data_IF_344621903560
#
_entry.id   IF_344621903560
#
_cell.length_a   1.000
_cell.length_b   1.000
_cell.length_c   1.000
_cell.angle_alpha   90.00
_cell.angle_beta   90.00
_cell.angle_gamma   90.00
#
_symmetry.space_group_name_H-M   'P 1'
#
loop_
_entity.id
_entity.type
_entity.pdbx_description
1 polymer ?
#
# COMPACT_ATOMS: atom_id res chain seq x y z
N UNK A 1 -5.17 12.93 -5.18
CA UNK A 1 -4.63 13.40 -5.94
C UNK A 1 -4.79 12.23 -7.39
N UNK A 2 -4.70 13.09 -8.57
CA UNK A 2 -5.36 12.55 -9.74
C UNK A 2 -4.62 13.22 -11.01
N UNK A 3 -3.23 12.23 -11.39
CA UNK A 3 -2.59 12.85 -12.91
C UNK A 3 -2.66 12.17 -13.88
N UNK A 4 -2.44 12.58 -15.13
CA UNK A 4 -2.45 12.66 -16.01
C UNK A 4 -0.75 12.02 -16.53
N UNK A 5 -0.40 11.09 -17.02
CA UNK A 5 1.30 11.15 -17.79
C UNK A 5 0.52 10.71 -19.27
N UNK A 6 1.79 10.47 -20.05
CA UNK A 6 1.86 9.61 -21.56
C UNK A 6 1.27 8.27 -21.30
N UNK A 7 1.68 7.43 -20.46
CA UNK A 7 0.92 6.00 -20.66
C UNK A 7 0.27 5.45 -19.40
N UNK A 8 -0.06 6.46 -18.36
CA UNK A 8 -0.89 5.65 -17.29
C UNK A 8 -1.54 7.35 -16.96
N UNK A 9 -2.80 6.80 -15.69
CA UNK A 9 -3.55 7.71 -14.66
C UNK A 9 -2.88 7.19 -13.82
N UNK A 10 -2.41 8.25 -12.93
CA UNK A 10 -1.93 8.04 -11.10
C UNK A 10 -2.77 8.68 -10.42
N UNK A 11 -3.11 7.55 -9.66
CA UNK A 11 -3.89 8.07 -8.50
C UNK A 11 -3.02 8.12 -6.75
N UNK A 12 -2.39 9.19 -6.47
CA UNK A 12 -1.88 9.25 -5.37
C UNK A 12 -2.46 9.69 -3.83
N UNK A 13 -2.80 8.71 -2.82
CA UNK A 13 -3.32 9.59 -2.02
C UNK A 13 -2.48 9.11 -0.87
N UNK A 14 -2.99 10.24 -0.06
CA UNK A 14 -1.78 10.98 1.58
C UNK A 14 -2.18 10.19 2.82
N UNK A 15 -1.77 9.29 3.38
CA UNK A 15 -2.33 8.91 4.52
C UNK A 15 -1.12 9.28 5.58
N UNK A 16 -1.56 9.55 7.20
CA UNK A 16 -0.57 10.21 8.15
C UNK A 16 -1.28 9.51 9.24
N UNK A 17 -0.08 8.95 10.21
CA UNK A 17 -0.39 8.05 11.15
C UNK A 17 0.51 8.46 12.23
N UNK A 18 -0.17 8.34 13.27
CA UNK A 18 0.76 9.30 14.34
C UNK A 18 1.13 7.63 15.88
N UNK A 19 2.45 7.91 16.27
CA UNK A 19 3.29 7.03 17.11
C UNK A 19 2.37 6.06 17.82
N UNK A 20 0.79 6.93 18.41
CA UNK A 20 -0.07 5.81 19.41
C UNK A 20 -0.20 4.79 18.35
N UNK A 21 -1.07 5.01 16.64
CA UNK A 21 -1.72 4.22 15.86
C UNK A 21 -0.90 3.51 15.08
N UNK A 22 0.79 3.65 15.29
CA UNK A 22 1.51 3.13 14.64
C UNK A 22 1.32 1.94 13.78
N UNK A 23 0.91 0.77 14.51
CA UNK A 23 0.15 -0.41 14.02
C UNK A 23 -0.46 -0.48 12.62
N UNK A 24 -0.94 1.15 12.13
CA UNK A 24 -1.85 0.95 10.92
C UNK A 24 -0.75 1.35 9.87
N UNK A 25 0.51 1.21 10.30
CA UNK A 25 1.06 1.41 8.95
C UNK A 25 2.60 0.46 8.92
N UNK A 26 2.58 -0.22 10.09
CA UNK A 26 3.84 -1.15 10.30
C UNK A 26 3.48 -2.77 9.13
N UNK A 27 2.27 -3.11 8.91
CA UNK A 27 1.80 -4.47 7.80
C UNK A 27 1.16 -4.14 6.46
N UNK A 28 0.10 -3.21 7.07
CA UNK A 28 -0.95 -3.08 6.00
C UNK A 28 -1.59 -1.56 6.28
N UNK A 29 -1.65 -0.90 4.99
CA UNK A 29 -2.69 0.10 5.47
C UNK A 29 -4.18 0.61 4.62
N UNK A 30 -4.96 1.14 5.38
CA UNK A 30 -6.64 1.02 5.23
C UNK A 30 -6.56 1.70 4.13
N UNK A 31 -7.23 1.24 2.65
CA UNK A 31 -7.53 1.64 2.04
C UNK A 31 -9.10 1.58 1.19
N UNK A 32 -9.13 2.67 0.67
CA UNK A 32 -11.10 2.61 0.07
C UNK A 32 -11.11 2.08 -1.01
N UNK A 33 -12.53 1.86 -1.64
CA UNK A 33 -12.64 1.40 -3.07
C UNK A 33 -12.31 2.60 -3.72
N UNK A 34 -13.04 3.69 -4.05
CA UNK A 34 -12.30 4.76 -4.42
C UNK A 34 -10.67 5.41 -4.56
N UNK A 35 -9.80 4.49 -4.44
CA UNK A 35 -8.23 4.76 -3.92
C UNK A 35 -7.64 3.90 -4.63
N UNK A 36 -8.22 2.38 -5.52
CA UNK A 36 -7.00 1.44 -5.76
C UNK A 36 -8.37 0.80 -7.13
N UNK A 37 -7.30 -0.24 -7.90
CA UNK A 37 -8.23 -0.72 -9.00
C UNK A 37 -8.20 -2.59 -8.57
N UNK A 38 -7.35 -2.62 -7.34
CA UNK A 38 -7.24 -4.29 -7.02
C UNK A 38 -8.56 -5.00 -6.63
N UNK A 39 -9.05 -5.56 -7.34
CA UNK A 39 -10.36 -6.65 -7.00
C UNK A 39 -9.69 -7.62 -6.77
N UNK A 40 -10.53 -8.52 -5.42
CA UNK A 40 -10.24 -9.83 -5.14
C UNK A 40 -10.79 -10.34 -3.89
N UNK A 41 -10.31 -11.18 -3.49
CA UNK A 41 -11.22 -12.17 -2.00
C UNK A 41 -10.49 -11.48 -0.81
N UNK A 42 -11.40 -11.23 0.49
CA UNK A 42 -10.49 -11.19 1.73
C UNK A 42 -10.67 -12.46 2.39
N UNK A 43 -9.92 -12.76 2.65
CA UNK A 43 -9.93 -14.17 4.10
C UNK A 43 -10.87 -13.43 5.81
N UNK A 44 -11.46 -13.72 6.08
CA UNK A 44 -11.77 -12.91 7.13
C UNK A 44 -12.23 -13.87 8.43
N UNK A 45 -11.48 -13.85 9.48
CA UNK A 45 -11.45 -14.67 10.55
C UNK A 45 -12.72 -15.13 11.14
N UNK A 46 -13.66 -15.54 11.72
CA UNK A 46 -14.61 -15.38 12.32
C UNK A 46 -14.30 -16.39 13.38
N UNK A 47 -15.70 -16.61 14.51
CA UNK A 47 -15.69 -17.56 15.36
C UNK A 47 -15.78 -18.98 15.24
N UNK A 48 -16.81 -18.78 13.86
CA UNK A 48 -16.76 -19.90 12.90
C UNK A 48 -15.61 -20.52 11.84
N UNK A 49 -14.50 -20.31 11.84
CA UNK A 49 -13.85 -20.52 10.90
C UNK A 49 -13.54 -18.85 9.79
N UNK A 50 -12.79 -19.08 8.45
CA UNK A 50 -12.49 -18.14 7.99
C UNK A 50 -13.81 -18.37 6.95
N UNK A 51 -14.23 -16.98 6.81
CA UNK A 51 -14.78 -16.59 5.60
C UNK A 51 -14.78 -15.97 4.42
N UNK A 52 -15.31 -15.60 3.24
CA UNK A 52 -14.44 -15.13 2.52
C UNK A 52 -15.79 -14.09 1.94
N UNK A 53 -15.00 -12.91 1.16
CA UNK A 53 -15.91 -11.50 0.98
C UNK A 53 -15.30 -10.76 0.11
N UNK A 54 -15.97 -10.86 -0.97
CA UNK A 54 -15.29 -10.27 -2.12
C UNK A 54 -15.39 -8.37 -1.89
N UNK A 55 -14.06 -8.12 -2.58
CA UNK A 55 -13.87 -6.57 -2.22
C UNK A 55 -13.72 -6.23 -3.73
N UNK A 56 -14.47 -5.15 -4.07
CA UNK A 56 -14.66 -4.24 -5.40
C UNK A 56 -14.52 -2.97 -5.52
N UNK A 57 -13.52 -2.62 -5.81
CA UNK A 57 -12.89 -1.63 -6.37
C UNK A 57 -13.59 -0.63 -7.16
N UNK A 58 -13.48 0.40 -6.92
CA UNK A 58 -14.77 1.49 -7.76
C UNK A 58 -13.76 2.38 -9.29
N UNK A 59 -12.30 1.62 -8.42
CA UNK A 59 -11.31 3.01 -9.82
C UNK A 59 -11.14 1.49 -10.98
N UNK A 60 -11.14 1.49 -12.18
CA UNK A 60 -11.06 0.86 -13.50
C UNK A 60 -9.72 0.22 -12.76
N UNK A 61 -9.08 -0.86 -14.06
CA UNK A 61 -7.74 -1.34 -14.44
C UNK A 61 -6.94 -0.54 -15.44
N UNK A 62 -8.36 0.01 -16.32
CA UNK A 62 -7.36 0.90 -17.53
C UNK A 62 -8.60 1.94 -17.49
N UNK A 63 -8.16 3.09 -17.52
CA UNK A 63 -9.16 4.44 -18.21
C UNK A 63 -9.15 4.49 -19.79
N UNK A 64 -10.25 4.48 -20.41
CA UNK A 64 -10.42 4.58 -22.06
C UNK A 64 -10.10 2.88 -22.43
N UNK A 65 -10.50 2.05 -21.61
CA UNK A 65 -10.45 1.04 -21.94
C UNK A 65 -10.89 0.43 -23.67
N UNK A 66 -9.89 0.06 -24.74
CA UNK A 66 -10.07 0.16 -25.87
C UNK A 66 -10.59 0.88 -26.92
N UNK A 67 -9.69 2.29 -26.52
CA UNK A 67 -9.14 3.31 -27.26
C UNK A 67 -8.10 3.73 -27.54
N UNK A 68 -7.25 4.52 -28.21
CA UNK A 68 -6.02 4.71 -28.49
C UNK A 68 -5.79 6.15 -27.58
N UNK A 69 -6.81 6.36 -26.34
CA UNK A 69 -6.54 6.76 -25.16
C UNK A 69 -6.44 6.28 -23.99
N UNK A 70 -6.42 4.52 -24.50
CA UNK A 70 -6.25 3.69 -23.46
C UNK A 70 -4.89 4.06 -22.37
N UNK A 71 -5.06 3.87 -20.98
CA UNK A 71 -3.75 4.12 -19.93
C UNK A 71 -4.25 2.86 -19.04
N UNK A 72 -3.15 2.39 -18.78
CA UNK A 72 -3.15 1.77 -17.08
C UNK A 72 -3.45 2.52 -15.64
N UNK A 73 -4.34 2.15 -14.93
CA UNK A 73 -4.34 3.07 -13.83
C UNK A 73 -3.70 2.78 -12.69
N UNK A 74 -2.90 3.27 -11.90
CA UNK A 74 -1.65 3.14 -11.05
C UNK A 74 -2.27 3.59 -9.58
N UNK A 75 -2.03 3.30 -8.57
CA UNK A 75 -2.29 3.68 -7.02
C UNK A 75 -1.17 3.84 -6.67
N UNK A 76 -0.97 4.91 -6.41
CA UNK A 76 0.21 5.23 -4.66
C UNK A 76 -0.18 5.67 -3.28
N UNK A 77 0.21 5.23 -2.57
CA UNK A 77 -0.23 5.84 -1.06
C UNK A 77 1.27 6.29 -0.63
N UNK A 78 0.97 7.69 -0.18
CA UNK A 78 2.24 8.43 0.76
C UNK A 78 1.85 8.51 1.88
N UNK A 79 2.80 7.84 2.79
CA UNK A 79 2.53 7.42 3.81
C UNK A 79 3.69 8.56 5.20
N UNK A 80 2.80 8.91 6.03
CA UNK A 80 3.84 9.91 6.96
C UNK A 80 3.57 9.20 8.34
N UNK A 81 4.55 9.00 9.24
CA UNK A 81 4.57 8.50 10.36
C UNK A 81 5.35 9.95 11.17
N UNK A 82 4.82 10.39 11.91
CA UNK A 82 4.74 11.44 13.27
C UNK A 82 4.65 11.29 14.32
N UNK A 83 5.67 11.96 15.57
CA UNK A 83 5.24 12.27 16.52
C UNK A 83 3.76 12.84 17.43
N UNK A 84 3.11 12.25 18.19
CA UNK A 84 1.88 12.66 18.81
C UNK A 84 2.06 14.30 19.35
N UNK A 85 3.29 14.34 20.29
CA UNK A 85 3.52 15.23 20.73
C UNK A 85 3.89 16.64 20.32
N UNK A 86 5.37 16.37 20.02
CA UNK A 86 5.93 17.57 19.01
C UNK A 86 5.97 17.68 17.34
N UNK A 87 5.02 16.72 16.92
CA UNK A 87 5.37 16.74 15.23
C UNK A 87 6.32 16.15 14.34
N UNK A 88 6.86 15.73 14.92
CA UNK A 88 8.56 15.26 14.73
C UNK A 88 7.86 14.27 13.37
N UNK A 89 8.56 14.01 12.01
CA UNK A 89 8.62 13.22 11.70
C UNK A 89 9.50 12.21 11.27
N UNK A 90 9.18 11.02 11.57
CA UNK A 90 9.80 9.67 11.84
C UNK A 90 10.07 9.09 10.66
N UNK A 91 9.01 9.05 9.36
CA UNK A 91 9.02 7.98 8.62
C UNK A 91 8.26 9.02 7.11
N UNK A 92 8.86 8.56 6.17
CA UNK A 92 8.14 8.96 4.93
C UNK A 92 8.16 7.88 3.48
N UNK A 93 7.14 7.46 3.03
CA UNK A 93 7.07 6.60 2.46
C UNK A 93 5.83 6.74 1.02
N UNK A 94 6.41 6.24 0.25
CA UNK A 94 5.82 6.22 -1.15
C UNK A 94 5.71 4.39 -1.82
N UNK A 95 4.37 3.87 -1.07
CA UNK A 95 3.91 2.76 -1.46
C UNK A 95 3.11 2.40 -2.35
N UNK A 96 3.51 1.57 -3.44
CA UNK A 96 2.95 1.10 -5.09
C UNK A 96 1.75 -0.19 -4.53
N UNK A 97 0.49 0.30 -4.77
CA UNK A 97 -0.72 -0.83 -4.85
C UNK A 97 -0.14 -1.60 -6.01
N UNK A 98 -0.80 -3.13 -6.52
CA UNK A 98 -1.06 -3.61 -7.69
C UNK A 98 -2.09 -3.15 -8.53
N UNK A 99 -1.88 -3.22 -9.99
CA UNK A 99 -3.05 -2.93 -10.57
C UNK A 99 -4.11 -4.12 -10.37
N UNK A 100 -5.38 -3.97 -10.44
CA UNK A 100 -6.35 -5.16 -10.51
C UNK A 100 -6.40 -6.45 -11.61
N UNK A 101 -4.98 -5.73 -12.77
CA UNK A 101 -4.87 -6.87 -14.50
C UNK A 101 -3.58 -7.94 -13.74
N UNK A 102 -3.55 -7.45 -12.08
CA UNK A 102 -2.03 -8.46 -11.44
C UNK A 102 -3.30 -9.48 -10.22
N UNK A 103 -4.60 -9.72 -10.45
CA UNK A 103 -5.43 -10.40 -9.72
C UNK A 103 -4.74 -11.59 -9.61
N UNK A 104 -4.79 -12.34 -10.88
CA UNK A 104 -4.51 -13.48 -10.54
C UNK A 104 -3.25 -13.87 -10.27
N UNK A 105 -2.34 -13.33 -9.99
CA UNK A 105 -0.81 -13.54 -9.58
C UNK A 105 -0.77 -13.39 -8.08
N UNK A 106 -1.10 -12.20 -7.88
CA UNK A 106 -0.95 -11.93 -6.49
C UNK A 106 -2.84 -12.57 -5.47
N UNK A 107 -3.19 -12.56 -5.98
CA UNK A 107 -4.79 -13.14 -5.82
C UNK A 107 -4.89 -12.57 -4.02
N UNK A 108 -5.27 -13.23 -2.76
CA UNK A 108 -5.87 -13.13 -1.66
C UNK A 108 -4.81 -12.24 -1.25
N UNK A 109 -3.56 -12.40 -1.37
CA UNK A 109 -2.28 -11.82 -0.29
C UNK A 109 -2.39 -10.03 -0.14
N UNK A 110 -2.82 -9.53 -1.36
CA UNK A 110 -3.17 -8.04 -1.57
C UNK A 110 -3.75 -7.47 -0.17
N UNK A 111 -4.96 -8.15 -0.20
CA UNK A 111 -6.39 -7.36 1.06
C UNK A 111 -6.37 -7.93 1.92
N UNK A 112 -6.67 -7.74 2.62
CA UNK A 112 -6.74 -7.89 4.44
C UNK A 112 -8.46 -7.03 4.60
N UNK A 113 -8.91 -7.66 5.41
CA UNK A 113 -10.57 -7.62 5.53
C UNK A 113 -10.67 -6.67 6.73
N UNK A 114 -10.52 -4.89 7.00
CA UNK A 114 -11.10 -4.42 8.07
C UNK A 114 -12.32 -4.81 8.87
N UNK A 115 -11.72 -3.88 10.29
CA UNK A 115 -13.01 -4.39 11.18
C UNK A 115 -14.38 -4.38 10.86
N UNK A 116 -14.62 -3.59 9.71
CA UNK A 116 -16.40 -3.32 9.09
C UNK A 116 -16.27 -3.78 7.94
N UNK A 117 -17.58 -4.27 7.24
CA UNK A 117 -17.86 -4.38 6.17
C UNK A 117 -17.12 -3.18 5.32
N UNK A 118 -17.01 -3.61 3.84
CA UNK A 118 -16.62 -2.35 3.16
C UNK A 118 -15.14 -1.44 3.12
N UNK A 119 -14.73 -1.87 4.44
CA UNK A 119 -13.33 -1.70 5.20
C UNK A 119 -11.84 -2.70 4.52
N UNK A 120 -11.41 -1.95 3.57
CA UNK A 120 -9.91 -3.30 3.13
C UNK A 120 -8.92 -2.58 3.72
N UNK A 121 -7.64 -3.25 3.80
CA UNK A 121 -6.39 -3.08 3.68
C UNK A 121 -5.71 -3.92 2.62
N UNK A 122 -4.41 -2.70 2.37
CA UNK A 122 -3.67 -2.99 1.58
C UNK A 122 -2.27 -3.70 2.48
N UNK A 123 -1.96 -4.95 1.93
CA UNK A 123 -0.63 -5.77 2.48
C UNK A 123 0.28 -5.73 2.18
N UNK A 124 1.06 -4.42 2.14
CA UNK A 124 1.92 -4.05 1.14
C UNK A 124 3.15 -5.25 1.79
N UNK A 125 3.27 -5.75 2.75
CA UNK A 125 4.26 -6.15 3.50
C UNK A 125 4.41 -7.67 3.26
N UNK A 126 3.13 -8.51 2.73
CA UNK A 126 2.89 -9.77 2.09
C UNK A 126 3.16 -9.85 0.83
N UNK A 127 3.20 -8.53 -0.28
CA UNK A 127 3.57 -8.51 -1.30
C UNK A 127 5.03 -7.41 -1.37
N UNK A 128 6.00 -7.14 -1.10
CA UNK A 128 6.63 -6.15 -0.77
C UNK A 128 7.16 -5.94 -2.20
N UNK A 129 7.64 -6.89 -3.40
CA UNK A 129 8.19 -6.75 -4.79
C UNK A 129 6.97 -6.41 -6.03
N UNK A 130 8.10 -6.12 -6.56
CA UNK A 130 7.19 -6.81 -8.15
C UNK A 130 7.87 -8.00 -8.55
N UNK A 131 7.08 -8.49 -8.10
CA UNK A 131 7.42 -10.17 -8.43
C UNK A 131 7.34 -10.06 -9.86
N UNK A 132 6.98 -10.05 -10.68
CA UNK A 132 7.06 -9.98 -12.31
C UNK A 132 7.93 -9.41 -12.75
N UNK A 133 9.06 -8.50 -12.30
CA UNK A 133 10.39 -8.16 -12.82
C UNK A 133 11.77 -9.50 -12.97
N UNK A 134 12.26 -9.26 -13.90
CA UNK A 134 13.25 -10.07 -14.02
C UNK A 134 14.19 -9.80 -12.79
N UNK A 135 14.38 -8.59 -12.38
CA UNK A 135 14.78 -8.48 -10.46
C UNK A 135 14.08 -7.60 -9.76
N UNK A 136 13.67 -8.16 -9.10
CA UNK A 136 12.74 -7.91 -7.86
C UNK A 136 13.00 -6.74 -7.43
N UNK A 137 12.27 -5.77 -7.33
CA UNK A 137 12.44 -4.53 -7.07
C UNK A 137 11.12 -4.23 -5.72
N UNK A 138 11.39 -3.43 -4.69
CA UNK A 138 10.43 -2.85 -3.90
C UNK A 138 9.31 -2.40 -4.32
N UNK A 139 8.29 -2.44 -3.97
CA UNK A 139 6.89 -1.63 -4.22
C UNK A 139 6.55 -0.55 -3.07
N UNK A 140 7.63 -0.92 -2.04
CA UNK A 140 7.94 0.22 -1.10
C UNK A 140 9.09 1.58 -1.27
N UNK A 141 9.12 2.57 -1.44
CA UNK A 141 10.76 3.07 -1.56
C UNK A 141 10.08 4.31 0.11
N UNK A 142 11.29 4.40 0.83
CA UNK A 142 11.50 5.17 1.88
C UNK A 142 12.19 5.98 1.73
N UNK A 143 11.55 7.63 1.52
CA UNK A 143 12.12 8.54 1.14
C UNK A 143 12.87 9.56 2.23
N UNK A 144 12.18 9.04 3.58
CA UNK A 144 12.88 9.63 5.05
C UNK A 144 12.76 9.02 6.02
N UNK A 145 13.62 8.30 6.44
CA UNK A 145 13.52 7.51 8.04
C UNK A 145 14.35 8.39 8.89
N UNK A 146 13.95 8.40 10.32
CA UNK A 146 14.44 9.21 11.40
C UNK A 146 15.25 7.97 12.13
N UNK A 147 16.92 8.29 11.97
CA UNK A 147 17.43 6.93 12.74
C UNK A 147 17.71 7.11 14.08
N UNK A 148 17.20 8.30 14.41
CA UNK A 148 17.41 8.70 15.81
C UNK A 148 16.05 8.72 17.11
N UNK A 149 14.77 8.10 16.30
CA UNK A 149 13.48 7.57 17.34
C UNK A 149 14.26 6.41 18.19
N UNK A 150 13.13 6.49 18.94
CA UNK A 150 13.33 5.17 19.98
C UNK A 150 13.23 4.07 19.84
N UNK A 151 14.00 2.80 20.49
CA UNK A 151 13.84 1.41 20.16
C UNK A 151 12.68 0.97 19.75
N UNK A 152 11.86 1.30 20.68
CA UNK A 152 10.03 0.77 20.44
C UNK A 152 9.93 1.09 18.96
N UNK A 153 10.02 2.34 18.44
CA UNK A 153 9.50 2.79 17.21
C UNK A 153 10.44 2.37 16.26
N UNK A 154 11.24 2.20 16.33
CA UNK A 154 12.55 1.64 15.10
C UNK A 154 12.22 0.58 14.78
N UNK A 155 12.12 -0.79 15.81
CA UNK A 155 11.84 -1.63 16.37
C UNK A 155 10.32 -2.05 15.38
N UNK A 156 9.57 -1.39 15.60
CA UNK A 156 8.40 -1.63 15.23
C UNK A 156 8.24 -1.05 13.52
N UNK A 157 9.20 0.39 13.05
CA UNK A 157 9.30 0.42 11.72
C UNK A 157 10.24 -0.19 11.35
N UNK A 158 11.11 -1.68 11.33
CA UNK A 158 12.18 -2.04 11.35
C UNK A 158 11.81 -2.77 9.37
N UNK A 159 11.12 -2.97 9.34
CA UNK A 159 10.81 -3.26 7.45
C UNK A 159 10.88 -1.76 6.95
N UNK A 160 11.01 -0.68 7.15
CA UNK A 160 10.79 0.27 6.49
C UNK A 160 12.56 0.91 6.47
N UNK A 161 13.31 0.53 8.02
CA UNK A 161 14.65 0.51 8.20
C UNK A 161 15.29 0.15 6.82
N UNK A 162 14.55 -1.04 7.03
CA UNK A 162 16.03 -2.06 5.99
C UNK A 162 15.77 -1.93 4.92
N UNK A 163 14.14 -1.24 4.16
CA UNK A 163 14.07 -1.14 2.83
C UNK A 163 15.35 0.36 2.78
N UNK A 164 15.61 1.34 3.69
CA UNK A 164 15.85 2.71 3.54
C UNK A 164 17.56 2.48 3.36
N UNK A 165 17.62 1.88 4.34
CA UNK A 165 19.49 0.95 4.14
C UNK A 165 19.78 0.31 2.87
N UNK A 166 18.57 -0.39 2.38
CA UNK A 166 18.96 -1.36 0.66
C UNK A 166 18.73 -0.33 -0.05
N UNK A 167 18.41 0.86 -0.12
CA UNK A 167 18.04 2.09 -1.02
C UNK A 167 19.23 2.71 -0.94
N UNK A 168 20.59 2.47 -0.10
CA UNK A 168 21.36 3.40 0.21
C UNK A 168 22.83 2.49 -0.77
N UNK A 169 23.02 2.96 -2.06
CA UNK A 169 23.82 2.66 -3.41
C UNK A 169 23.62 2.57 -4.27
N UNK A 170 22.68 2.95 -4.92
CA UNK A 170 22.25 3.06 -6.51
C UNK A 170 22.56 4.90 -6.99
#
# INVERSE_FOLDING_TARGET
>A
MFFEVKDAFIHIDLKTVQTRNIGDITRSIFVGENQNSYKGVMNVNTRQGVIQRDYIPALPTFYNKGKDSEKICLSYFITIVYEDENLNILDINLICMPNGQLENHYGSRVLQAGKNPGKTRFRFTEIPTFELLEVPKSRVKVIYFDKNMDDDLKNRLSFYEGIFDAQGDS
#
